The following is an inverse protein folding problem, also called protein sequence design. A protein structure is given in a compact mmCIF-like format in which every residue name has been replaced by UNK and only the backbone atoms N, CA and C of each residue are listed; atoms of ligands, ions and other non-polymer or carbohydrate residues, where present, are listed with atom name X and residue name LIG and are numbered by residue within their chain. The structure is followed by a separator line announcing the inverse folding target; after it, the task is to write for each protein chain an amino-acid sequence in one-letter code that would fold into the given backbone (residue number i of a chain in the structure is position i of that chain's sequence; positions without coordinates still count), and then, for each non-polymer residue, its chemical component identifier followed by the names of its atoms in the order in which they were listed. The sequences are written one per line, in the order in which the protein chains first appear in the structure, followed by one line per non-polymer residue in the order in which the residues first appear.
data_IF_082960770201
#
_entry.id   IF_082960770201
#
_cell.length_a   1.000
_cell.length_b   1.000
_cell.length_c   1.000
_cell.angle_alpha   90.00
_cell.angle_beta   90.00
_cell.angle_gamma   90.00
#
_symmetry.space_group_name_H-M   'P 1'
#
loop_
_entity.id
_entity.type
_entity.pdbx_description
1 polymer ?
#
# COMPACT_ATOMS: atom_id res chain seq x y z
N UNK A 1 20.46 5.61 34.25
CA UNK A 1 19.46 4.81 33.88
C UNK A 1 20.19 3.87 33.12
N UNK A 2 19.82 2.51 32.74
CA UNK A 2 19.59 1.63 32.13
C UNK A 2 18.83 1.38 30.90
N UNK A 3 18.79 1.77 29.63
CA UNK A 3 17.63 1.16 28.79
C UNK A 3 17.04 0.30 29.34
N UNK A 4 17.16 -0.61 30.09
CA UNK A 4 16.20 -2.08 30.34
C UNK A 4 15.71 -1.95 31.42
N UNK A 5 16.12 -0.49 32.42
CA UNK A 5 15.08 -0.32 33.46
C UNK A 5 13.66 0.52 33.21
N UNK A 6 12.86 0.01 34.39
CA UNK A 6 11.15 0.72 33.93
C UNK A 6 11.33 2.31 34.19
N UNK A 7 11.88 2.76 35.03
CA UNK A 7 12.02 4.12 35.33
C UNK A 7 12.40 4.96 33.30
N UNK A 8 13.28 4.00 32.28
CA UNK A 8 13.85 4.85 31.63
C UNK A 8 12.30 4.94 30.51
N UNK A 9 11.54 3.47 30.23
CA UNK A 9 10.91 3.51 29.72
C UNK A 9 9.53 4.45 30.40
N UNK A 10 9.43 5.03 31.44
CA UNK A 10 8.28 5.96 31.70
C UNK A 10 8.86 7.24 31.45
N UNK A 11 10.00 7.26 31.59
CA UNK A 11 11.30 9.28 30.78
C UNK A 11 11.09 8.68 29.36
N UNK A 12 10.98 8.59 28.94
CA UNK A 12 10.53 8.02 27.34
C UNK A 12 8.70 8.36 27.25
N UNK A 13 8.28 7.81 28.06
CA UNK A 13 6.90 8.18 27.63
C UNK A 13 5.94 9.13 27.99
N UNK A 14 7.11 10.27 29.20
CA UNK A 14 6.64 11.28 29.54
C UNK A 14 7.50 12.70 28.79
N UNK A 15 7.86 12.20 27.55
CA UNK A 15 8.51 12.73 26.72
C UNK A 15 8.06 12.68 25.43
N UNK A 16 7.07 11.60 25.27
CA UNK A 16 6.37 11.30 23.91
C UNK A 16 5.52 12.30 23.12
N UNK A 17 5.51 13.15 22.07
CA UNK A 17 5.18 14.09 21.50
C UNK A 17 3.62 13.10 20.94
N UNK A 18 3.30 11.85 21.04
CA UNK A 18 2.51 11.43 20.00
C UNK A 18 1.46 10.58 21.43
N UNK A 19 2.32 10.97 22.74
CA UNK A 19 1.39 10.16 23.94
C UNK A 19 -0.43 10.48 23.72
N UNK A 20 -0.85 11.37 23.39
CA UNK A 20 -2.08 11.98 23.51
C UNK A 20 -2.60 11.08 22.32
N UNK A 21 -2.51 10.71 21.13
CA UNK A 21 -3.03 10.17 20.28
C UNK A 21 -3.20 8.19 21.22
N UNK A 22 -2.76 8.51 21.93
CA UNK A 22 -3.30 6.98 22.56
C UNK A 22 -4.81 6.63 23.00
N UNK A 23 -5.17 7.80 23.21
CA UNK A 23 -6.66 8.12 24.02
C UNK A 23 -7.85 8.33 22.51
N UNK A 24 -7.21 8.50 21.68
CA UNK A 24 -7.89 8.01 20.16
C UNK A 24 -8.29 6.67 20.00
N UNK A 25 -7.68 5.41 20.52
CA UNK A 25 -8.15 4.72 20.12
C UNK A 25 -9.07 3.48 20.88
N UNK A 26 -9.77 2.52 20.93
CA UNK A 26 -10.57 1.97 21.56
C UNK A 26 -9.39 0.89 22.57
N UNK A 27 -9.40 0.84 23.74
CA UNK A 27 -9.30 -0.19 24.82
C UNK A 27 -9.65 -0.38 25.64
N UNK A 28 -10.34 -1.01 25.63
CA UNK A 28 -11.44 -2.04 26.32
C UNK A 28 -10.61 -2.85 27.43
N UNK A 29 -9.40 -3.50 27.71
CA UNK A 29 -8.10 -3.99 28.71
C UNK A 29 -7.16 -3.05 28.42
N UNK A 30 -6.69 -2.38 29.70
CA UNK A 30 -5.69 -1.76 30.02
C UNK A 30 -4.47 -2.87 31.04
N UNK A 31 -4.76 -4.20 30.27
CA UNK A 31 -3.81 -5.01 30.79
C UNK A 31 -3.20 -5.95 29.84
N UNK A 32 -4.33 -5.58 28.67
CA UNK A 32 -3.56 -6.36 27.55
C UNK A 32 -2.26 -5.21 26.60
N UNK A 33 -1.12 -5.28 26.45
CA UNK A 33 0.01 -5.25 25.75
C UNK A 33 -0.60 -5.72 24.31
N UNK A 34 -0.85 -5.30 23.55
CA UNK A 34 -1.34 -5.23 21.94
C UNK A 34 0.00 -4.78 21.11
N UNK A 35 0.77 -5.81 21.21
CA UNK A 35 1.63 -6.14 19.85
C UNK A 35 1.60 -6.57 18.71
N UNK A 36 0.66 -6.81 18.14
CA UNK A 36 0.38 -7.29 16.41
C UNK A 36 -0.42 -6.26 15.92
N UNK A 37 -0.41 -5.05 15.99
CA UNK A 37 -0.88 -3.88 15.10
C UNK A 37 -0.40 -4.12 13.60
N UNK A 38 0.75 -4.56 13.52
CA UNK A 38 1.24 -5.17 12.09
C UNK A 38 0.68 -5.82 11.29
N UNK A 39 -0.64 -6.83 12.01
CA UNK A 39 -1.58 -7.43 10.99
C UNK A 39 -2.84 -7.10 11.21
N UNK A 40 -3.25 -6.12 12.78
CA UNK A 40 -4.28 -5.81 12.60
C UNK A 40 -4.05 -4.57 13.26
N UNK A 41 -4.23 -3.53 12.87
CA UNK A 41 -4.58 -1.84 13.21
C UNK A 41 -5.53 -1.97 14.76
N UNK A 42 -5.32 -1.04 15.85
CA UNK A 42 -6.53 -0.72 16.79
C UNK A 42 -7.61 0.01 16.33
N UNK A 43 -8.56 0.05 16.69
CA UNK A 43 -10.22 0.71 16.05
C UNK A 43 -9.42 2.29 16.86
N UNK A 44 -9.71 2.99 15.66
CA UNK A 44 -9.95 4.64 16.13
C UNK A 44 -11.45 4.66 16.65
N UNK A 45 -11.69 5.25 17.78
CA UNK A 45 -12.59 6.08 17.78
C UNK A 45 -13.61 6.98 17.12
N UNK A 46 -12.96 8.03 16.35
CA UNK A 46 -13.63 8.29 15.69
C UNK A 46 -14.28 7.35 14.65
N UNK A 47 -13.69 6.24 13.66
CA UNK A 47 -14.15 5.72 12.82
C UNK A 47 -15.72 4.63 13.66
N UNK A 48 -15.80 4.76 14.55
CA UNK A 48 -17.25 4.39 15.01
C UNK A 48 -18.32 5.52 14.95
N UNK A 49 -18.01 6.34 14.90
CA UNK A 49 -18.66 7.61 14.78
C UNK A 49 -18.56 8.14 13.55
N UNK A 50 -17.80 8.18 12.48
CA UNK A 50 -17.71 8.13 10.73
C UNK A 50 -19.03 7.39 10.22
N UNK A 51 -18.58 5.91 10.83
CA UNK A 51 -19.74 4.65 9.93
C UNK A 51 -21.03 5.05 10.63
N UNK A 52 -21.56 5.42 11.84
CA UNK A 52 -22.82 5.52 12.18
C UNK A 52 -23.68 6.88 11.59
N UNK A 53 -22.51 8.30 11.14
CA UNK A 53 -23.21 9.03 10.74
C UNK A 53 -23.25 8.57 9.03
N UNK A 54 -22.07 8.02 8.61
CA UNK A 54 -22.36 7.35 6.97
C UNK A 54 -24.07 7.01 7.02
N UNK A 55 -23.76 5.66 7.81
CA UNK A 55 -25.29 5.00 8.16
C UNK A 55 -26.85 5.78 8.06
N UNK A 56 -26.90 6.80 9.35
CA UNK A 56 -27.96 7.77 9.23
C UNK A 56 -27.78 8.19 9.29
N UNK A 57 -27.22 9.72 7.97
CA UNK A 57 -27.42 11.02 7.54
C UNK A 57 -26.66 10.97 6.21
N UNK A 58 -26.44 10.08 6.16
CA UNK A 58 -26.28 9.47 4.45
C UNK A 58 -26.70 8.46 3.66
N UNK A 59 -26.53 7.13 3.55
CA UNK A 59 -26.91 5.92 3.38
C UNK A 59 -28.27 6.27 3.06
N UNK A 60 -28.81 5.78 4.68
CA UNK A 60 -30.15 5.25 5.15
C UNK A 60 -31.10 6.80 4.17
N UNK A 61 -30.66 8.13 4.50
CA UNK A 61 -31.72 9.54 3.47
C UNK A 61 -31.54 9.30 2.34
N UNK A 62 -30.46 9.15 1.91
CA UNK A 62 -29.67 9.21 0.27
C UNK A 62 -29.60 8.34 -0.74
N UNK A 63 -29.99 6.78 -0.50
CA UNK A 63 -30.37 5.72 -1.42
C UNK A 63 -29.25 6.07 -2.27
N UNK A 64 -29.47 5.84 -3.80
CA UNK A 64 -29.14 6.10 -5.17
C UNK A 64 -28.60 7.53 -4.58
N UNK A 65 -29.34 8.49 -4.46
CA UNK A 65 -28.97 9.79 -4.79
C UNK A 65 -27.22 10.20 -4.47
N UNK A 66 -27.12 9.67 -3.69
CA UNK A 66 -26.05 9.72 -2.48
C UNK A 66 -24.86 9.14 -3.60
N UNK A 67 -24.31 8.82 -4.81
CA UNK A 67 -23.95 8.08 -5.86
C UNK A 67 -23.29 9.70 -6.63
N UNK A 68 -24.03 10.67 -6.28
CA UNK A 68 -23.80 12.05 -6.62
C UNK A 68 -22.89 12.46 -6.27
N UNK A 69 -22.08 12.29 -5.08
CA UNK A 69 -20.83 12.70 -4.69
C UNK A 69 -20.01 11.14 -3.69
N UNK A 70 -20.73 9.97 -4.16
CA UNK A 70 -19.70 8.76 -3.43
C UNK A 70 -18.78 8.50 -4.73
N UNK A 71 -19.12 8.85 -6.01
CA UNK A 71 -19.06 7.83 -7.22
C UNK A 71 -17.37 8.13 -6.89
N UNK A 72 -16.74 9.24 -6.37
CA UNK A 72 -15.76 9.73 -6.54
C UNK A 72 -14.61 9.18 -5.10
N UNK A 73 -15.38 9.33 -4.51
CA UNK A 73 -14.28 9.23 -3.42
C UNK A 73 -13.33 8.14 -3.05
N UNK A 74 -12.88 7.26 -3.96
CA UNK A 74 -12.02 6.49 -3.73
C UNK A 74 -10.03 7.45 -4.00
N UNK A 75 -10.78 8.20 -5.04
CA UNK A 75 -9.41 9.12 -5.50
C UNK A 75 -9.08 10.27 -4.19
N UNK A 76 -9.89 10.91 -3.61
CA UNK A 76 -9.54 11.86 -3.05
C UNK A 76 -9.21 11.01 -1.34
N UNK A 77 -9.62 10.06 -1.31
CA UNK A 77 -9.69 8.87 0.52
C UNK A 77 -7.68 8.35 -0.58
N UNK A 78 -7.28 8.37 -1.16
CA UNK A 78 -6.15 7.73 -1.63
C UNK A 78 -5.21 8.51 -1.92
N UNK A 79 -5.48 10.29 -2.23
CA UNK A 79 -4.92 11.65 -1.91
C UNK A 79 -4.25 11.73 -0.65
N UNK A 80 -5.59 11.35 0.60
CA UNK A 80 -5.15 11.21 1.72
C UNK A 80 -4.10 10.17 2.60
N UNK A 81 -4.25 8.97 1.80
CA UNK A 81 -3.23 8.37 2.05
C UNK A 81 -1.81 8.47 1.53
N UNK A 82 -1.86 8.98 0.28
CA UNK A 82 -0.15 9.61 -0.39
C UNK A 82 0.05 10.78 0.15
N UNK A 83 -0.15 12.04 0.61
CA UNK A 83 0.16 12.69 1.20
C UNK A 83 0.35 12.79 2.60
N UNK A 84 -0.46 11.52 3.63
CA UNK A 84 -0.47 11.24 5.01
C UNK A 84 1.14 10.48 5.54
N UNK A 85 0.94 9.49 4.52
CA UNK A 85 1.94 8.16 4.74
C UNK A 85 2.72 7.81 3.69
N UNK A 86 2.83 8.17 2.03
CA UNK A 86 3.51 7.34 1.27
C UNK A 86 5.09 8.73 0.31
N UNK A 87 4.41 10.07 1.17
CA UNK A 87 5.11 10.56 0.35
C UNK A 87 4.49 11.03 -1.49
N UNK A 88 3.59 11.09 -1.63
CA UNK A 88 2.90 11.10 -2.71
C UNK A 88 1.77 12.47 -3.48
N UNK A 89 1.89 12.97 -4.57
CA UNK A 89 1.55 14.10 -4.90
C UNK A 89 -0.27 13.88 -4.93
N UNK A 90 -1.30 14.10 -5.01
CA UNK A 90 -2.63 14.07 -5.03
C UNK A 90 -2.38 14.05 -6.90
N UNK A 91 -3.71 12.60 -7.00
CA UNK A 91 -3.84 12.00 -8.49
C UNK A 91 -2.88 11.20 -8.77
N UNK A 92 -2.35 10.54 -7.68
CA UNK A 92 -1.49 8.80 -7.64
C UNK A 92 -1.79 7.85 -6.82
N UNK A 93 -2.70 7.82 -5.96
CA UNK A 93 -3.14 6.80 -5.35
C UNK A 93 -4.63 6.52 -5.92
N UNK A 94 -5.09 5.37 -5.33
CA UNK A 94 -6.36 5.05 -5.23
C UNK A 94 -6.49 4.53 -3.90
N UNK A 95 -7.91 4.15 -3.05
CA UNK A 95 -8.40 3.31 -1.85
C UNK A 95 -9.53 2.48 -2.59
N UNK A 96 -8.74 1.16 -3.12
CA UNK A 96 -9.94 0.65 -3.67
C UNK A 96 -9.33 -0.66 -3.41
N UNK A 97 -10.21 -2.00 -3.96
CA UNK A 97 -9.86 -3.44 -3.49
C UNK A 97 -9.01 -4.10 -2.92
N UNK A 98 -8.36 -4.59 -2.80
CA UNK A 98 -7.73 -5.64 -1.96
C UNK A 98 -6.38 -5.50 -2.56
N UNK A 99 -4.66 -5.90 -1.45
CA UNK A 99 -3.62 -5.73 -2.06
C UNK A 99 -3.35 -6.36 -2.90
N UNK A 100 -3.79 -8.00 -2.84
CA UNK A 100 -3.30 -8.89 -4.39
C UNK A 100 -4.52 -8.34 -5.39
N UNK A 101 -5.64 -8.00 -5.05
CA UNK A 101 -6.26 -7.81 -6.67
C UNK A 101 -5.30 -6.41 -7.44
N UNK A 102 -4.93 -5.31 -5.99
CA UNK A 102 -4.30 -4.65 -6.59
C UNK A 102 -3.10 -4.81 -7.37
N UNK A 103 -2.47 -5.41 -6.31
CA UNK A 103 -0.91 -6.07 -7.01
C UNK A 103 -0.88 -6.94 -8.64
N UNK A 104 -1.82 -7.95 -8.49
CA UNK A 104 -2.23 -8.64 -9.75
C UNK A 104 -2.12 -7.54 -11.13
N UNK A 105 -3.03 -6.35 -10.59
CA UNK A 105 -3.33 -5.43 -11.97
C UNK A 105 -2.10 -4.70 -12.00
N UNK A 106 -1.27 -4.10 -11.04
CA UNK A 106 -0.07 -3.55 -11.46
C UNK A 106 1.18 -3.87 -11.43
N UNK A 107 0.98 -5.65 -11.42
CA UNK A 107 2.21 -6.60 -12.11
C UNK A 107 1.88 -6.75 -13.68
N UNK A 108 0.38 -7.12 -13.78
CA UNK A 108 0.29 -7.38 -15.79
C UNK A 108 0.62 -6.48 -15.77
N UNK A 109 -0.07 -5.31 -15.92
CA UNK A 109 0.54 -3.92 -16.17
C UNK A 109 1.41 -3.66 -16.72
N UNK A 110 2.20 -3.37 -15.54
CA UNK A 110 3.90 -3.63 -15.65
C UNK A 110 4.46 -4.52 -17.07
N UNK A 111 4.00 -5.57 -16.38
CA UNK A 111 4.65 -6.41 -17.70
C UNK A 111 4.18 -6.19 -19.17
N UNK A 112 3.08 -6.06 -19.34
CA UNK A 112 2.48 -5.68 -20.58
C UNK A 112 2.85 -4.19 -21.41
N UNK A 113 3.37 -3.71 -20.13
CA UNK A 113 4.32 -2.34 -20.87
C UNK A 113 5.57 -2.09 -21.22
N UNK A 114 5.98 -3.64 -20.72
CA UNK A 114 7.71 -3.88 -21.44
C UNK A 114 7.65 -5.17 -22.69
N UNK A 115 6.81 -5.22 -23.63
CA UNK A 115 6.78 -5.78 -24.55
C UNK A 115 8.21 -6.71 -24.82
N UNK A 116 8.23 -7.88 -25.38
CA UNK A 116 9.60 -8.26 -26.05
C UNK A 116 10.41 -9.16 -24.17
N UNK A 117 10.17 -8.37 -23.55
CA UNK A 117 10.57 -8.69 -21.82
C UNK A 117 9.65 -9.81 -21.41
N UNK A 118 10.53 -11.27 -20.74
CA UNK A 118 10.56 -11.95 -20.24
C UNK A 118 10.38 -12.51 -19.41
N UNK A 119 10.89 -12.00 -18.58
CA UNK A 119 11.24 -12.53 -17.06
C UNK A 119 11.21 -11.31 -16.12
N UNK A 120 10.67 -12.17 -14.81
CA UNK A 120 10.44 -11.20 -13.52
C UNK A 120 10.79 -11.89 -12.33
N UNK A 121 11.18 -10.82 -11.64
CA UNK A 121 11.94 -11.10 -10.71
C UNK A 121 11.22 -10.36 -8.99
N UNK A 122 11.25 -11.87 -7.95
CA UNK A 122 10.92 -11.67 -6.95
C UNK A 122 12.07 -11.92 -5.86
N UNK A 123 11.66 -12.17 -4.12
CA UNK A 123 12.61 -12.50 -3.51
C UNK A 123 11.95 -13.81 -2.70
N UNK A 124 12.27 -14.90 -2.43
CA UNK A 124 12.18 -15.98 -1.67
C UNK A 124 11.38 -15.39 -0.38
N UNK A 125 11.74 -14.57 0.47
CA UNK A 125 11.56 -13.81 1.40
C UNK A 125 9.60 -13.00 1.71
N UNK A 126 9.80 -12.45 0.47
CA UNK A 126 8.28 -11.97 -0.01
C UNK A 126 6.97 -12.57 0.55
N UNK A 127 6.07 -11.83 0.72
CA UNK A 127 4.77 -12.37 1.30
C UNK A 127 4.14 -13.32 0.37
N UNK A 128 3.56 -14.32 1.24
CA UNK A 128 3.47 -15.77 0.31
C UNK A 128 2.64 -15.22 -1.05
N UNK A 129 1.20 -14.33 -0.98
CA UNK A 129 0.42 -13.94 -1.89
C UNK A 129 0.93 -13.27 -2.76
N UNK A 130 1.99 -12.82 -2.89
CA UNK A 130 2.81 -11.94 -3.94
C UNK A 130 3.50 -12.69 -4.93
N UNK A 131 4.10 -13.90 -4.26
CA UNK A 131 4.82 -14.84 -4.69
C UNK A 131 3.98 -15.81 -5.82
N UNK A 132 2.33 -16.45 -5.02
CA UNK A 132 1.57 -16.78 -5.45
C UNK A 132 1.12 -16.22 -6.54
N UNK A 133 0.91 -14.60 -6.93
CA UNK A 133 0.05 -14.53 -7.91
C UNK A 133 1.68 -14.05 -8.97
N UNK A 134 2.68 -13.91 -8.44
CA UNK A 134 3.42 -13.69 -9.86
C UNK A 134 3.71 -15.28 -10.45
N UNK A 135 3.53 -16.31 -9.63
CA UNK A 135 4.19 -17.83 -10.33
C UNK A 135 2.86 -17.92 -11.08
N UNK A 136 1.36 -17.69 -10.87
CA UNK A 136 0.28 -17.76 -11.92
C UNK A 136 0.51 -17.05 -12.75
N UNK A 137 1.36 -15.55 -12.82
CA UNK A 137 0.94 -14.88 -13.86
C UNK A 137 2.05 -15.35 -15.08
N UNK A 138 3.32 -15.60 -14.67
CA UNK A 138 4.54 -16.22 -15.04
C UNK A 138 4.37 -17.42 -15.55
N UNK A 139 3.03 -18.42 -15.05
CA UNK A 139 2.77 -19.72 -15.74
C UNK A 139 1.55 -19.67 -16.61
N UNK A 140 0.71 -18.65 -16.75
CA UNK A 140 -0.25 -17.86 -17.98
C UNK A 140 0.19 -17.56 -19.15
N UNK A 141 1.31 -16.46 -18.77
CA UNK A 141 1.94 -16.11 -20.16
C UNK A 141 3.56 -16.54 -20.30
N UNK A 142 3.95 -17.75 -19.72
CA UNK A 142 5.14 -18.44 -20.59
C UNK A 142 6.32 -17.19 -19.57
N UNK A 143 6.13 -16.56 -18.78
CA UNK A 143 7.41 -16.07 -18.09
C UNK A 143 8.67 -16.54 -17.34
N UNK A 144 9.59 -16.19 -17.18
CA UNK A 144 10.32 -16.91 -16.43
C UNK A 144 10.21 -15.63 -14.95
N UNK A 145 10.22 -16.45 -13.92
CA UNK A 145 9.69 -16.15 -12.55
C UNK A 145 11.42 -16.24 -11.77
N UNK A 146 12.28 -15.11 -11.39
CA UNK A 146 13.22 -15.74 -10.78
C UNK A 146 13.04 -14.85 -9.27
N UNK A 147 12.93 -16.36 -8.80
CA UNK A 147 13.04 -15.53 -7.06
C UNK A 147 14.13 -16.06 -6.66
N UNK A 148 14.62 -14.56 -5.55
CA UNK A 148 16.32 -14.91 -5.01
C UNK A 148 16.40 -15.61 -3.96
N UNK A 149 16.78 -16.35 -3.48
CA UNK A 149 17.05 -16.74 -2.25
C UNK A 149 17.70 -15.62 -1.43
N UNK A 150 16.88 -14.80 -0.50
CA UNK A 150 16.89 -14.62 0.43
C UNK A 150 16.59 -15.12 2.07
N UNK A 151 15.87 -16.19 2.09
CA UNK A 151 15.27 -16.29 3.26
C UNK A 151 15.98 -18.19 3.87
N UNK A 152 15.90 -18.14 4.73
CA UNK A 152 16.39 -19.34 5.40
C UNK A 152 14.96 -19.96 6.93
N UNK A 153 14.81 -20.99 6.55
CA UNK A 153 12.93 -21.27 7.14
C UNK A 153 14.34 -21.55 8.78
N UNK A 154 13.26 -20.70 9.72
CA UNK A 154 13.33 -20.72 11.08
C UNK A 154 14.37 -19.70 11.35
N UNK A 155 15.09 -18.86 10.58
CA UNK A 155 16.07 -17.59 10.64
C UNK A 155 15.28 -16.41 9.47
N UNK A 156 15.35 -15.83 10.59
CA UNK A 156 14.55 -13.91 9.58
C UNK A 156 15.83 -12.93 10.22
N UNK A 157 16.86 -13.13 9.43
CA UNK A 157 18.33 -12.52 9.72
C UNK A 157 18.79 -11.72 8.09
N UNK A 158 18.61 -12.47 7.18
CA UNK A 158 19.15 -12.37 5.71
C UNK A 158 18.17 -12.01 5.13
N UNK A 159 17.22 -11.16 4.73
CA UNK A 159 15.96 -11.16 4.30
C UNK A 159 15.90 -10.02 3.35
N UNK A 160 16.79 -9.09 3.63
CA UNK A 160 16.82 -7.88 3.25
C UNK A 160 17.68 -7.68 1.80
N UNK A 161 17.11 -7.81 0.57
CA UNK A 161 17.54 -7.35 -0.89
C UNK A 161 18.61 -6.22 -0.81
N UNK A 162 19.72 -6.35 -1.34
CA UNK A 162 20.51 -4.85 -1.59
C UNK A 162 20.77 -5.13 -3.21
N UNK A 163 20.87 -3.46 -3.68
CA UNK A 163 21.70 -3.36 -4.79
C UNK A 163 22.75 -4.07 -5.56
N UNK A 164 23.93 -4.71 -4.61
CA UNK A 164 24.24 -6.38 -4.99
C UNK A 164 24.10 -7.20 -5.05
N UNK A 165 22.99 -7.31 -4.29
CA UNK A 165 21.91 -9.06 -4.40
C UNK A 165 21.28 -8.82 -5.45
N UNK A 166 21.00 -7.52 -5.98
CA UNK A 166 20.00 -7.40 -6.97
C UNK A 166 20.37 -7.84 -8.06
N UNK A 167 21.54 -6.79 -8.24
CA UNK A 167 22.08 -6.37 -10.00
C UNK A 167 22.48 -7.80 -10.52
N UNK A 168 23.13 -9.02 -10.28
CA UNK A 168 23.20 -10.00 -10.69
C UNK A 168 22.26 -10.40 -11.75
N UNK A 169 21.17 -10.22 -11.62
CA UNK A 169 19.86 -10.74 -12.00
C UNK A 169 19.31 -10.41 -12.86
N UNK A 170 19.52 -8.72 -13.05
CA UNK A 170 18.64 -7.95 -13.89
C UNK A 170 19.51 -7.76 -15.30
N UNK A 171 18.81 -7.82 -16.48
CA UNK A 171 19.01 -7.53 -17.26
C UNK A 171 17.59 -6.82 -17.95
N UNK A 172 18.18 -7.18 -19.95
CA UNK A 172 17.55 -6.27 -21.03
C UNK A 172 15.99 -6.93 -21.44
N UNK A 173 16.17 -7.85 -20.40
CA UNK A 173 15.26 -9.04 -20.83
C UNK A 173 13.94 -8.96 -19.65
N UNK A 174 14.02 -8.53 -18.02
CA UNK A 174 13.49 -7.91 -16.91
C UNK A 174 12.62 -7.29 -17.32
N UNK A 175 11.06 -7.79 -17.09
CA UNK A 175 10.00 -6.16 -17.51
C UNK A 175 9.59 -6.06 -15.83
N UNK A 176 9.71 -6.97 -14.85
CA UNK A 176 9.30 -6.74 -13.33
C UNK A 176 9.67 -6.91 -12.55
N UNK A 177 10.03 -6.32 -11.44
CA UNK A 177 10.96 -5.81 -10.18
C UNK A 177 9.83 -6.24 -8.95
N UNK A 178 9.63 -6.98 -8.17
CA UNK A 178 8.53 -6.54 -6.93
C UNK A 178 9.17 -7.09 -5.72
N UNK A 179 9.74 -6.21 -4.35
CA UNK A 179 10.30 -6.71 -3.41
C UNK A 179 8.84 -5.79 -2.38
N UNK A 180 8.44 -6.02 -1.10
CA UNK A 180 8.46 -5.54 -0.03
C UNK A 180 9.60 -4.32 0.43
N UNK A 181 8.33 -3.26 0.79
CA UNK A 181 9.46 -2.23 1.47
C UNK A 181 10.10 -3.02 3.44
N UNK A 182 9.01 -3.24 3.23
CA UNK A 182 9.74 -3.87 4.85
C UNK A 182 8.97 -5.55 4.68
N UNK A 183 10.08 -6.31 4.85
CA UNK A 183 9.97 -7.96 4.88
C UNK A 183 8.95 -8.02 6.17
N UNK A 184 7.88 -9.10 6.52
CA UNK A 184 6.89 -9.39 7.32
C UNK A 184 7.26 -10.08 8.09
N UNK A 185 8.14 -10.62 7.78
CA UNK A 185 9.35 -12.26 9.05
C UNK A 185 10.03 -11.18 9.85
N UNK A 186 11.28 -11.10 8.88
CA UNK A 186 12.30 -9.90 9.74
C UNK A 186 12.57 -8.69 10.18
N UNK A 187 11.05 -8.19 9.51
CA UNK A 187 11.36 -6.57 9.29
C UNK A 187 12.51 -5.77 8.76
N UNK A 188 13.24 -7.03 7.76
CA UNK A 188 14.14 -6.02 7.48
C UNK A 188 13.63 -4.79 6.28
N UNK A 189 14.27 -3.71 6.12
CA UNK A 189 14.01 -2.67 5.55
C UNK A 189 14.49 -2.48 4.05
N UNK A 190 13.98 -2.83 3.60
CA UNK A 190 15.13 -2.21 1.67
C UNK A 190 14.83 -0.94 1.10
N UNK A 191 15.97 -0.77 1.29
CA UNK A 191 16.22 0.73 0.33
C UNK A 191 15.38 0.88 -1.20
N UNK A 192 14.33 2.06 -0.61
CA UNK A 192 13.58 2.01 -1.82
C UNK A 192 14.43 3.19 -3.18
N UNK A 193 14.94 3.77 -2.71
CA UNK A 193 15.92 4.35 -3.73
C UNK A 193 16.72 3.99 -4.44
N UNK A 194 18.02 3.36 -3.92
CA UNK A 194 18.76 2.44 -4.68
C UNK A 194 18.17 1.41 -5.41
N UNK A 195 17.73 0.47 -4.89
CA UNK A 195 16.59 -0.59 -5.71
C UNK A 195 16.02 0.05 -6.64
N UNK A 196 15.12 1.19 -6.43
CA UNK A 196 14.37 1.65 -7.94
C UNK A 196 14.97 1.94 -8.68
N UNK A 197 15.96 3.20 -8.82
CA UNK A 197 17.06 3.68 -9.17
C UNK A 197 17.53 2.35 -10.14
N UNK A 198 18.53 1.18 -9.49
CA UNK A 198 18.49 0.04 -10.25
C UNK A 198 18.21 -0.75 -11.23
N UNK A 199 16.53 -0.75 -10.51
CA UNK A 199 15.93 -1.97 -11.57
C UNK A 199 15.32 -0.72 -13.15
N UNK A 200 15.45 0.31 -12.93
CA UNK A 200 14.92 1.60 -13.75
C UNK A 200 16.22 1.20 -15.02
N UNK A 201 17.65 1.82 -14.37
CA UNK A 201 18.76 1.49 -15.43
C UNK A 201 18.60 0.30 -16.62
N UNK A 202 17.84 -1.27 -15.45
CA UNK A 202 17.68 -1.93 -16.89
C UNK A 202 16.65 -1.42 -17.59
N UNK A 203 15.33 -0.83 -17.33
CA UNK A 203 14.24 -0.41 -18.05
C UNK A 203 13.53 -1.19 -17.92
N UNK A 204 13.57 -2.20 -16.28
CA UNK A 204 12.33 -2.40 -15.79
C UNK A 204 11.57 -1.74 -15.07
N UNK A 205 10.29 -2.13 -14.58
CA UNK A 205 9.35 -1.20 -13.73
C UNK A 205 9.75 -2.16 -12.41
N UNK A 206 9.70 -1.04 -11.40
CA UNK A 206 9.77 -1.78 -10.12
C UNK A 206 8.47 -1.57 -9.04
N UNK A 207 7.71 -2.82 -8.71
CA UNK A 207 6.58 -2.60 -7.87
C UNK A 207 7.10 -3.28 -6.38
N UNK A 208 6.32 -2.18 -5.73
CA UNK A 208 6.59 -2.27 -3.89
C UNK A 208 5.47 -2.73 -3.23
N UNK A 209 5.84 -3.68 -2.20
CA UNK A 209 4.78 -3.90 -1.45
C UNK A 209 4.66 -3.42 -0.06
N UNK A 210 4.15 -2.12 0.34
CA UNK A 210 4.26 -1.26 1.29
C UNK A 210 3.27 -1.69 2.57
N UNK A 211 2.57 -2.97 2.29
CA UNK A 211 1.80 -3.40 3.71
C UNK A 211 2.68 -3.19 5.16
N UNK A 212 3.27 -3.87 4.93
CA UNK A 212 3.83 -3.30 6.76
C UNK A 212 5.21 -2.44 6.78
N UNK A 213 4.95 -1.57 5.72
CA UNK A 213 5.39 0.00 5.91
C UNK A 213 4.54 1.09 6.24
N UNK A 214 3.21 1.20 5.15
CA UNK A 214 2.29 2.09 5.19
C UNK A 214 2.18 2.87 6.83
N UNK A 215 2.04 3.79 7.09
CA UNK A 215 1.83 4.13 8.99
C UNK A 215 2.81 3.66 9.54
N UNK A 216 3.52 3.09 8.97
CA UNK A 216 4.57 2.74 9.97
C UNK A 216 6.19 3.81 10.18
N UNK A 217 6.68 3.82 8.98
CA UNK A 217 7.90 4.46 8.22
C UNK A 217 7.91 5.66 7.38
N UNK A 218 8.25 6.53 7.06
CA UNK A 218 8.37 7.60 6.21
C UNK A 218 9.17 6.40 4.90
N UNK A 219 8.59 7.04 3.72
CA UNK A 219 8.77 5.87 2.79
C UNK A 219 9.06 7.18 1.21
N UNK A 220 8.64 8.26 1.29
CA UNK A 220 8.83 9.41 0.42
C UNK A 220 8.77 9.13 -1.30
N UNK A 221 7.98 8.29 -1.92
CA UNK A 221 7.85 7.47 -2.96
C UNK A 221 8.25 8.39 -4.36
N UNK A 222 7.18 9.81 -4.04
CA UNK A 222 7.89 10.90 -5.45
C UNK A 222 9.31 11.16 -5.06
N UNK A 223 9.78 11.52 -3.84
CA UNK A 223 11.13 11.95 -3.72
C UNK A 223 12.33 10.45 -4.23
N UNK A 224 11.63 9.33 -4.11
CA UNK A 224 12.48 8.04 -4.40
C UNK A 224 12.62 7.68 -5.84
N UNK A 225 11.52 8.09 -6.19
CA UNK A 225 11.01 7.85 -7.60
C UNK A 225 10.57 6.62 -8.14
N UNK A 226 9.86 6.43 -7.50
CA UNK A 226 9.10 4.54 -7.46
C UNK A 226 7.93 4.78 -8.62
N UNK A 227 7.94 3.55 -9.20
CA UNK A 227 6.97 3.90 -10.33
C UNK A 227 5.94 2.92 -9.65
N UNK A 228 5.66 2.41 -9.01
CA UNK A 228 3.77 1.77 -9.21
C UNK A 228 4.39 0.95 -7.56
N UNK A 229 3.54 0.80 -6.75
CA UNK A 229 3.47 0.51 -5.49
C UNK A 229 1.64 -0.16 -5.23
N UNK A 230 2.02 -1.02 -3.88
CA UNK A 230 0.73 -1.36 -3.33
C UNK A 230 0.59 -1.24 -1.70
N UNK A 231 -0.16 -1.30 -1.21
CA UNK A 231 -0.30 -1.37 0.34
C UNK A 231 -1.77 -1.87 0.79
N UNK A 232 -1.55 -2.74 2.39
CA UNK A 232 -3.24 -2.72 2.62
C UNK A 232 -3.52 -1.18 3.55
N UNK A 233 -4.35 -1.23 4.37
CA UNK A 233 -5.01 0.05 5.09
C UNK A 233 -5.26 -0.85 6.57
N UNK A 234 -5.54 -2.01 6.73
CA UNK A 234 -5.96 -2.57 7.89
C UNK A 234 -4.67 -2.82 9.15
N UNK A 235 -3.62 -2.68 8.47
CA UNK A 235 -3.04 -3.52 9.76
C UNK A 235 -2.44 -1.51 10.17
N UNK A 236 -1.02 -1.24 10.29
CA UNK A 236 -0.52 -0.04 10.96
C UNK A 236 -1.44 1.55 10.04
N UNK A 237 -1.99 1.12 9.27
CA UNK A 237 -3.64 1.99 8.61
C UNK A 237 -4.36 2.28 9.22
N UNK A 238 -4.97 1.24 10.77
CA UNK A 238 -5.94 1.37 11.63
C UNK A 238 -7.15 1.39 11.02
N UNK A 239 -7.83 0.74 9.29
CA UNK A 239 -8.48 0.95 8.83
C UNK A 239 -9.71 -0.37 9.30
N UNK A 240 -9.14 -1.05 10.03
CA UNK A 240 -10.47 -2.24 10.65
C UNK A 240 -10.12 -3.26 9.67
N UNK A 241 -10.83 -4.43 9.44
CA UNK A 241 -10.53 -5.95 9.23
C UNK A 241 -10.80 -5.79 8.18
N UNK A 242 -9.68 -6.45 6.96
CA UNK A 242 -9.87 -6.20 5.57
C UNK A 242 -10.43 -4.97 4.92
N UNK A 243 -10.51 -3.70 5.28
CA UNK A 243 -10.60 -2.52 4.61
C UNK A 243 -9.77 -2.85 3.33
N UNK A 244 -10.73 -1.63 2.34
CA UNK A 244 -9.66 -1.78 1.03
C UNK A 244 -8.53 -0.98 1.08
N UNK A 245 -7.64 -1.66 0.61
CA UNK A 245 -6.34 -1.81 0.29
C UNK A 245 -5.62 -0.39 -0.69
N UNK A 246 -5.01 -0.25 -1.19
CA UNK A 246 -4.96 1.16 -1.80
C UNK A 246 -3.57 0.24 -3.25
N UNK A 247 -3.61 1.30 -4.40
CA UNK A 247 -2.76 1.28 -5.65
C UNK A 247 -1.59 2.65 -5.73
N UNK A 248 -0.45 2.78 -5.91
CA UNK A 248 -0.03 4.44 -6.34
C UNK A 248 0.62 3.58 -7.63
N UNK A 249 0.50 4.93 -8.50
CA UNK A 249 1.13 4.77 -9.73
C UNK A 249 1.63 6.35 -9.99
N UNK A 250 3.01 6.28 -10.62
CA UNK A 250 3.53 7.61 -10.53
C UNK A 250 3.21 8.15 -11.82
N UNK A 251 2.71 9.52 -11.72
CA UNK A 251 1.76 10.47 -12.68
C UNK A 251 3.05 10.37 -14.27
N UNK A 252 4.39 10.16 -13.66
CA UNK A 252 5.11 9.46 -15.31
C UNK A 252 4.74 8.45 -16.01
N UNK A 253 3.98 7.18 -15.47
CA UNK A 253 4.15 6.28 -16.16
C UNK A 253 2.44 5.73 -16.63
N UNK A 254 1.68 6.53 -15.23
CA UNK A 254 -0.15 6.45 -15.93
C UNK A 254 -0.49 6.34 -17.36
N UNK A 255 0.31 6.71 -17.69
CA UNK A 255 -0.44 6.89 -19.74
C UNK A 255 0.33 5.64 -20.45
N UNK A 256 1.69 5.11 -19.77
CA UNK A 256 2.21 4.35 -20.28
C UNK A 256 1.19 2.75 -19.74
N UNK A 257 0.66 2.63 -18.77
CA UNK A 257 -0.03 1.80 -18.19
C UNK A 257 -1.64 1.34 -18.47
N UNK A 258 -1.88 -0.34 -18.76
CA UNK A 258 -3.06 -0.61 -19.17
C UNK A 258 -3.82 -1.26 -18.12
N UNK A 259 -4.50 -1.08 -17.79
CA UNK A 259 -5.23 -2.29 -16.57
C UNK A 259 -5.81 -3.69 -17.04
N UNK A 260 -5.44 -4.46 -16.51
CA UNK A 260 -5.87 -6.32 -17.23
C UNK A 260 -7.55 -6.52 -16.64
N UNK A 261 -8.21 -5.67 -15.77
CA UNK A 261 -9.38 -5.66 -15.39
C UNK A 261 -10.02 -4.37 -15.60
N UNK A 262 -10.25 -4.58 -16.66
CA UNK A 262 -11.29 -3.45 -17.16
C UNK A 262 -12.72 -2.85 -16.88
N UNK A 263 -12.91 -2.89 -15.41
CA UNK A 263 -13.75 -2.46 -14.82
C UNK A 263 -14.84 -1.15 -15.00
N UNK A 264 -15.88 -0.32 -14.62
CA UNK A 264 -17.07 0.25 -15.45
C UNK A 264 -16.53 1.38 -14.59
N UNK A 265 -15.83 1.85 -13.52
CA UNK A 265 -14.93 2.67 -12.72
C UNK A 265 -13.77 3.49 -13.42
N UNK A 266 -13.04 2.29 -14.33
CA UNK A 266 -12.07 2.92 -15.13
C UNK A 266 -12.61 2.96 -16.54
N UNK A 267 -14.07 2.92 -16.81
CA UNK A 267 -14.33 3.70 -18.30
C UNK A 267 -13.96 4.99 -18.52
N UNK A 268 -13.87 5.85 -19.14
CA UNK A 268 -13.60 7.37 -19.77
C UNK A 268 -15.16 7.75 -19.62
N UNK A 269 -16.13 7.72 -20.38
CA UNK A 269 -17.31 7.86 -20.24
C UNK A 269 -18.13 6.61 -19.36
N UNK A 270 -18.33 6.68 -18.16
CA UNK A 270 -18.53 5.78 -16.85
C UNK A 270 -20.35 5.73 -17.35
N UNK A 271 -20.96 6.29 -17.51
CA UNK A 271 -22.43 6.63 -17.55
C UNK A 271 -23.17 6.92 -18.57
N UNK A 272 -22.29 6.75 -20.41
CA UNK A 272 -22.38 7.00 -21.34
C UNK A 272 -22.48 5.26 -21.67
N UNK A 273 -22.37 4.77 -20.63
CA UNK A 273 -22.66 2.63 -20.58
C UNK A 273 -21.96 1.97 -22.04
N UNK A 274 -21.33 2.60 -22.83
CA UNK A 274 -21.29 2.34 -24.32
C UNK A 274 -20.54 0.78 -24.27
N UNK A 275 -20.65 0.29 -25.59
CA UNK A 275 -20.26 -1.36 -25.55
C UNK A 275 -18.35 -1.14 -25.89
N UNK A 276 -18.09 -0.27 -26.18
CA UNK A 276 -16.01 0.15 -25.86
C UNK A 276 -15.94 0.44 -24.95
N UNK A 277 -14.73 -0.27 -23.92
CA UNK A 277 -14.05 0.21 -23.23
C UNK A 277 -12.71 1.21 -23.43
N UNK A 278 -12.63 2.37 -23.41
CA UNK A 278 -11.91 3.49 -22.84
C UNK A 278 -11.64 3.97 -21.32
N UNK A 279 -10.19 3.46 -21.68
CA UNK A 279 -9.39 3.76 -20.53
C UNK A 279 -9.88 5.51 -19.79
N UNK A 280 -10.10 5.59 -18.82
CA UNK A 280 -10.24 7.07 -18.01
C UNK A 280 -8.78 7.38 -17.64
N UNK A 281 -8.58 8.61 -17.88
CA UNK A 281 -7.52 9.57 -17.99
C UNK A 281 -6.65 9.59 -16.22
N UNK A 282 -5.22 9.66 -16.36
CA UNK A 282 -5.03 9.47 -14.86
C UNK A 282 -4.91 8.28 -13.67
N UNK A 283 -4.99 8.80 -13.23
CA UNK A 283 -5.19 7.13 -11.84
C UNK A 283 -6.97 6.66 -11.59
N UNK A 284 -8.18 7.30 -12.18
CA UNK A 284 -9.05 6.75 -12.26
C UNK A 284 -9.28 5.31 -13.18
N UNK A 285 -8.45 5.75 -14.18
CA UNK A 285 -8.15 5.02 -15.12
C UNK A 285 -7.57 3.39 -14.59
N UNK A 286 -7.62 3.16 -13.03
CA UNK A 286 -6.36 1.72 -12.53
C UNK A 286 -8.05 1.37 -11.81
N UNK A 287 -9.09 1.98 -11.03
CA UNK A 287 -10.23 1.62 -10.72
C UNK A 287 -10.93 0.86 -11.44
N UNK A 288 -11.37 -0.39 -10.49
CA UNK A 288 -11.95 -1.96 -11.04
C UNK A 288 -13.55 -1.20 -10.74
N UNK A 289 -14.24 -1.12 -9.52
CA UNK A 289 -15.49 -1.07 -9.03
C UNK A 289 -15.84 -0.06 -8.22
N UNK A 290 -17.02 0.12 -7.89
CA UNK A 290 -17.42 0.88 -7.19
C UNK A 290 -16.98 1.02 -5.76
N UNK A 291 -16.64 1.91 -4.96
CA UNK A 291 -15.72 1.76 -3.87
C UNK A 291 -16.48 1.14 -2.77
N UNK A 292 -15.85 0.97 -1.98
CA UNK A 292 -17.16 0.25 -0.60
C UNK A 292 -16.29 1.58 0.39
N UNK A 293 -18.16 2.37 0.16
CA UNK A 293 -17.89 3.64 1.33
C UNK A 293 -17.53 3.27 2.71
N UNK A 294 -18.35 2.09 3.41
CA UNK A 294 -18.14 1.90 5.00
C UNK A 294 -16.33 1.98 4.64
N UNK A 295 -15.84 0.62 3.80
CA UNK A 295 -14.45 0.80 4.36
C UNK A 295 -13.56 2.38 3.91
N UNK A 296 -14.28 3.10 2.69
CA UNK A 296 -13.37 4.34 2.78
C UNK A 296 -13.80 5.45 4.45
N UNK A 297 -14.74 5.19 4.81
CA UNK A 297 -15.11 6.18 5.90
C UNK A 297 -14.11 6.18 6.85
N UNK A 298 -13.67 4.45 7.04
CA UNK A 298 -12.65 3.27 8.02
C UNK A 298 -10.91 4.29 7.91
N UNK A 299 -10.92 4.54 6.61
CA UNK A 299 -9.43 4.88 6.16
C UNK A 299 -9.31 6.42 6.44
N UNK A 300 -10.75 7.40 5.84
CA UNK A 300 -10.62 8.69 6.09
C UNK A 300 -10.13 9.05 7.88
N UNK A 301 -11.17 8.02 8.44
CA UNK A 301 -10.80 8.45 9.95
C UNK A 301 -9.00 7.91 10.74
N UNK A 302 -8.68 6.85 10.07
CA UNK A 302 -7.47 6.35 10.73
C UNK A 302 -6.20 7.64 10.27
N UNK A 303 -6.50 7.35 8.60
CA UNK A 303 -5.69 8.20 8.22
C UNK A 303 -5.06 10.04 8.21
N UNK A 304 -6.26 10.11 8.92
CA UNK A 304 -6.69 11.79 9.00
C UNK A 304 -5.69 11.76 10.53
N UNK A 305 -5.99 10.70 11.30
CA UNK A 305 -5.31 10.86 12.39
C UNK A 305 -3.75 10.99 12.41
N UNK A 306 -2.99 10.00 11.10
CA UNK A 306 -1.76 9.41 10.71
C UNK A 306 -0.96 10.95 10.70
N UNK A 307 -2.15 11.49 9.49
CA UNK A 307 -2.29 13.02 9.01
C UNK A 307 -1.66 14.33 10.19
N UNK A 308 -2.49 13.94 11.11
CA UNK A 308 -2.27 14.98 12.02
C UNK A 308 -1.01 14.57 13.19
N UNK A 309 -0.57 13.39 13.31
CA UNK A 309 0.45 12.97 14.22
C UNK A 309 1.73 13.22 13.25
N UNK A 310 1.68 13.24 12.08
CA UNK A 310 2.82 13.46 11.27
C UNK A 310 3.34 11.72 10.82
N UNK A 311 3.60 11.48 9.74
CA UNK A 311 4.84 9.88 9.83
C UNK A 311 5.87 10.20 9.73
N UNK A 312 6.81 11.60 9.95
CA UNK A 312 7.80 11.55 10.40
C UNK A 312 8.30 10.97 12.04
N UNK A 313 6.97 12.20 12.84
CA UNK A 313 6.98 11.63 14.19
C UNK A 313 6.81 10.32 14.54
N UNK A 314 6.16 9.64 13.84
CA UNK A 314 5.82 8.19 14.13
C UNK A 314 7.32 7.45 13.68
N UNK A 315 7.61 8.00 12.58
CA UNK A 315 8.76 7.17 11.85
C UNK A 315 10.14 6.90 13.31
N UNK A 316 10.13 8.42 13.62
CA UNK A 316 10.66 8.43 14.64
C UNK A 316 10.58 8.02 15.77
N UNK A 317 9.51 8.00 16.50
CA UNK A 317 9.29 6.99 17.63
C UNK A 317 9.28 5.35 17.26
N UNK A 318 9.26 5.05 16.29
CA UNK A 318 9.26 3.64 15.92
C UNK A 318 10.72 3.30 15.95
N UNK A 319 11.30 3.65 15.90
CA UNK A 319 12.95 4.12 16.02
C UNK A 319 13.55 3.61 17.34
N UNK A 320 13.11 4.00 17.98
CA UNK A 320 13.63 4.34 19.94
C UNK A 320 13.50 2.77 20.35
#
# INVERSE_FOLDING_TARGET
MKATDRQFAIDLDQRDPLARFRSQFVISDLNICYLDGNSLGRLPLSTIEAVNAFMRDEWGPEVVTGWGHWVDEAQPTGDLIGRSTLGAAAGQVLACDTTSVNFYQLALAAINARPGRKTIITDAANFPTDRYILEGIAKQLGLNLIIIDNETPGKAEHERITPEILEPYLSDDVALVTLEVIQYRSGARNDIKPLTDLVRKYGALMLWDASHAVGAIEMDFDKNGVDIAVGCTYKYGNSGPGSPAWLYVNKNVQAELQVPIQGWFSQGDQFGMGPVFEKAEGIRGFQIASPSLIGLRCIKSAFSMIEEAGIGAISEKAAI
#
